data_IF_493925234012
#
_entry.id   IF_493925234012
#
_cell.length_a   1.000
_cell.length_b   1.000
_cell.length_c   1.000
_cell.angle_alpha   90.00
_cell.angle_beta   90.00
_cell.angle_gamma   90.00
#
_symmetry.space_group_name_H-M   'P 1'
#
loop_
_entity.id
_entity.type
_entity.pdbx_description
1 polymer ?
#
# COMPACT_ATOMS: atom_id res chain seq x y z
N UNK A 1 -2.10 -52.49 -39.58
CA UNK A 1 -1.72 -50.97 -40.43
C UNK A 1 -2.40 -49.72 -40.07
N UNK A 2 -1.79 -48.84 -39.90
CA UNK A 2 -2.46 -47.17 -39.75
C UNK A 2 -2.60 -46.83 -38.20
N UNK A 3 -1.68 -46.62 -37.59
CA UNK A 3 -0.63 -45.39 -37.19
C UNK A 3 -1.48 -44.43 -36.62
N UNK A 4 -0.86 -44.27 -35.26
CA UNK A 4 -0.98 -43.37 -34.54
C UNK A 4 -0.02 -42.40 -34.80
N UNK A 5 -0.71 -40.44 -34.53
CA UNK A 5 -0.29 -39.40 -34.31
C UNK A 5 -1.43 -38.18 -33.80
N UNK A 6 -1.48 -38.20 -32.59
CA UNK A 6 -0.91 -36.99 -31.97
C UNK A 6 -1.24 -35.52 -32.36
N UNK A 7 -2.29 -34.90 -31.48
CA UNK A 7 -2.65 -33.44 -31.20
C UNK A 7 -2.82 -33.30 -29.65
N UNK A 8 -2.12 -33.69 -28.66
CA UNK A 8 -2.54 -33.04 -27.28
C UNK A 8 -1.98 -31.49 -27.77
N UNK A 9 -3.29 -30.85 -27.66
CA UNK A 9 -2.81 -29.44 -27.34
C UNK A 9 -2.68 -28.96 -26.23
N UNK A 10 -1.27 -29.09 -25.71
CA UNK A 10 -0.87 -28.31 -24.42
C UNK A 10 -1.16 -27.20 -24.76
N UNK A 11 -2.01 -26.56 -24.06
CA UNK A 11 -2.00 -25.22 -24.34
C UNK A 11 -1.39 -24.71 -22.73
N UNK A 12 0.36 -24.64 -23.34
CA UNK A 12 1.34 -23.90 -22.42
C UNK A 12 0.09 -22.42 -21.93
N UNK A 13 -0.51 -22.24 -20.98
CA UNK A 13 -0.28 -21.19 -20.31
C UNK A 13 0.64 -20.35 -20.06
N UNK A 14 1.94 -19.34 -21.20
CA UNK A 14 1.96 -18.07 -20.87
C UNK A 14 2.05 -17.68 -19.93
N UNK A 15 2.49 -18.38 -18.65
CA UNK A 15 2.47 -16.90 -17.55
C UNK A 15 3.26 -16.08 -18.28
N UNK A 16 2.61 -14.94 -18.90
CA UNK A 16 2.89 -13.43 -18.48
C UNK A 16 3.08 -12.98 -17.31
N UNK A 17 4.71 -13.32 -16.45
CA UNK A 17 4.65 -12.59 -15.34
C UNK A 17 4.81 -11.15 -16.12
N UNK A 18 3.80 -10.36 -15.45
CA UNK A 18 3.80 -9.20 -15.48
C UNK A 18 4.59 -8.48 -14.58
N UNK A 19 6.08 -8.61 -15.15
CA UNK A 19 7.00 -7.34 -14.46
C UNK A 19 6.77 -6.32 -14.15
N UNK A 20 5.47 -5.88 -13.34
CA UNK A 20 5.67 -4.29 -12.54
C UNK A 20 6.55 -3.78 -12.11
N UNK A 21 7.52 -3.05 -13.33
CA UNK A 21 8.19 -2.47 -12.68
C UNK A 21 7.59 -1.06 -12.04
N UNK A 22 7.74 -1.40 -10.80
CA UNK A 22 7.46 0.06 -10.41
C UNK A 22 8.90 0.56 -9.92
N UNK A 23 8.85 2.14 -11.71
CA UNK A 23 9.93 2.83 -10.95
C UNK A 23 9.53 3.72 -10.32
N UNK A 24 10.55 4.54 -9.51
CA UNK A 24 10.44 5.51 -8.56
C UNK A 24 9.25 6.52 -8.10
N UNK A 25 8.68 5.93 -7.16
CA UNK A 25 8.03 7.26 -6.48
C UNK A 25 8.34 8.18 -5.49
N UNK A 26 8.77 9.46 -6.25
CA UNK A 26 9.02 10.65 -5.18
C UNK A 26 8.24 11.20 -5.03
N UNK A 27 7.44 11.67 -3.82
CA UNK A 27 6.55 12.34 -3.49
C UNK A 27 6.79 13.23 -2.70
N UNK A 28 6.78 14.80 -3.35
CA UNK A 28 6.03 15.82 -3.09
C UNK A 28 4.70 15.95 -3.67
N UNK A 29 3.71 17.09 -3.41
CA UNK A 29 2.20 17.53 -3.78
C UNK A 29 1.47 16.47 -2.43
N UNK A 30 1.61 17.31 -1.38
CA UNK A 30 0.92 17.03 -0.74
C UNK A 30 -0.69 17.51 -0.88
N UNK A 31 -1.20 17.64 -1.33
CA UNK A 31 -2.61 17.92 -2.11
C UNK A 31 -3.01 19.45 -1.60
N UNK A 32 -1.64 20.29 -0.57
CA UNK A 32 -1.88 21.55 -0.51
C UNK A 32 -1.92 22.66 -1.75
N UNK A 33 -3.25 23.23 -1.87
CA UNK A 33 -3.64 24.37 -3.15
C UNK A 33 -3.05 25.15 -2.60
N UNK A 34 -3.56 25.93 -1.35
CA UNK A 34 -3.38 27.15 -0.66
C UNK A 34 -1.77 27.14 -0.40
N UNK A 35 -1.43 28.76 -0.61
CA UNK A 35 -0.07 29.11 -0.28
C UNK A 35 -0.18 29.95 0.97
N UNK A 36 0.58 29.39 1.77
CA UNK A 36 0.41 29.95 3.38
C UNK A 36 2.06 31.20 3.39
N UNK A 37 2.92 30.33 2.68
CA UNK A 37 4.35 30.79 2.81
C UNK A 37 4.83 31.18 1.21
N UNK A 38 5.57 31.63 0.42
CA UNK A 38 6.72 31.13 -0.32
C UNK A 38 7.43 29.91 -0.30
N UNK A 39 7.57 29.10 -1.15
CA UNK A 39 8.53 27.79 -1.33
C UNK A 39 7.26 26.73 -0.36
N UNK A 40 6.51 27.08 0.12
CA UNK A 40 5.50 26.07 0.66
C UNK A 40 5.29 25.05 -0.86
N UNK A 41 4.11 23.83 -0.76
CA UNK A 41 3.48 23.01 -1.34
C UNK A 41 2.56 23.57 -2.31
N UNK A 42 2.05 24.10 -1.80
CA UNK A 42 0.86 25.03 -2.05
C UNK A 42 1.15 26.01 -3.42
N UNK A 43 2.52 26.45 -3.12
CA UNK A 43 3.24 27.18 -4.58
C UNK A 43 4.06 26.20 -5.31
N UNK A 44 4.69 25.44 -4.20
CA UNK A 44 5.54 24.70 -5.63
C UNK A 44 4.86 23.39 -6.49
N UNK A 45 4.10 22.90 -5.73
CA UNK A 45 3.11 21.14 -6.20
C UNK A 45 4.11 20.70 -6.79
N UNK A 46 5.35 20.10 -6.45
CA UNK A 46 6.68 19.54 -7.06
C UNK A 46 5.73 18.05 -6.86
N UNK A 47 6.39 16.96 -7.36
CA UNK A 47 5.94 16.07 -7.51
C UNK A 47 4.46 15.51 -8.53
N UNK A 48 3.95 13.65 -7.82
CA UNK A 48 2.62 13.30 -8.78
C UNK A 48 1.14 14.00 -8.61
N UNK A 49 1.09 13.85 -9.74
CA UNK A 49 -0.32 14.33 -9.26
C UNK A 49 -1.06 13.45 -8.89
N UNK A 50 -2.12 13.59 -7.67
CA UNK A 50 -2.98 12.38 -7.05
C UNK A 50 -3.97 11.83 -7.77
N UNK A 51 -4.28 10.47 -8.58
CA UNK A 51 -5.84 10.41 -8.61
C UNK A 51 -6.90 10.32 -7.78
N UNK A 52 -7.67 10.62 -8.64
CA UNK A 52 -9.06 10.61 -8.01
C UNK A 52 -10.07 9.39 -8.06
N UNK A 53 -10.56 8.75 -7.21
CA UNK A 53 -9.91 9.20 -5.32
C UNK A 53 -8.59 8.40 -5.25
N UNK A 54 -7.77 9.40 -4.24
CA UNK A 54 -6.43 8.50 -3.87
C UNK A 54 -6.92 7.57 -3.11
N UNK A 55 -7.22 6.95 -1.88
CA UNK A 55 -7.36 6.25 -1.48
C UNK A 55 -8.66 5.67 -1.42
N UNK A 56 -8.79 4.07 -1.54
CA UNK A 56 -10.10 3.11 -1.86
C UNK A 56 -10.66 2.53 -0.64
N UNK A 57 -11.38 2.65 0.16
CA UNK A 57 -11.25 1.85 1.38
C UNK A 57 -12.25 0.28 0.92
N UNK A 58 -11.98 -0.82 1.51
CA UNK A 58 -12.88 -1.94 1.79
C UNK A 58 -13.50 -2.27 3.16
N UNK A 59 -13.75 -3.03 3.42
CA UNK A 59 -13.99 -3.29 5.20
C UNK A 59 -13.00 -3.29 6.32
N UNK A 60 -12.02 -4.10 6.00
CA UNK A 60 -10.88 -3.70 7.17
C UNK A 60 -9.55 -3.23 6.56
N UNK A 61 -9.22 -2.61 5.03
CA UNK A 61 -8.16 -2.33 4.35
C UNK A 61 -8.48 -1.34 4.25
N UNK A 62 -7.00 0.04 3.13
CA UNK A 62 -7.35 1.39 2.39
C UNK A 62 -6.44 0.80 1.53
N UNK A 63 -6.89 1.09 0.13
CA UNK A 63 -6.12 0.85 -1.04
C UNK A 63 -5.21 2.53 -1.34
N UNK A 64 -3.95 2.53 -1.32
CA UNK A 64 -3.52 4.00 -2.86
C UNK A 64 -2.85 4.32 -3.39
N UNK A 65 -4.15 4.36 -4.71
CA UNK A 65 -4.42 4.28 -5.62
C UNK A 65 -3.22 4.99 -6.43
N UNK A 66 -2.16 6.03 -5.89
CA UNK A 66 -1.72 6.44 -5.90
C UNK A 66 0.15 5.80 -6.06
N UNK A 67 0.33 4.98 -5.06
CA UNK A 67 1.16 3.88 -4.46
C UNK A 67 1.56 2.50 -4.67
N UNK A 68 0.00 2.77 -5.13
CA UNK A 68 -0.29 1.01 -5.09
C UNK A 68 0.06 0.27 -3.36
N UNK A 69 0.23 0.48 -2.43
CA UNK A 69 0.26 0.16 -1.29
C UNK A 69 -1.25 0.05 -0.77
N UNK A 70 -0.89 -0.87 0.05
CA UNK A 70 -2.27 -1.38 0.88
C UNK A 70 -2.18 -1.04 2.38
N UNK A 71 -2.91 -0.39 3.14
CA UNK A 71 -2.72 -0.08 4.51
C UNK A 71 -4.24 -0.98 5.37
N UNK A 72 -3.65 -1.25 6.43
CA UNK A 72 -4.60 -1.50 7.05
C UNK A 72 -5.46 -0.55 8.05
N UNK A 73 -6.16 -0.89 7.81
CA UNK A 73 -7.37 0.60 8.33
C UNK A 73 -6.96 0.77 9.89
N UNK A 74 -6.77 -0.48 10.93
CA UNK A 74 -6.96 -0.06 11.94
C UNK A 74 -5.12 -0.18 12.52
N UNK A 75 -4.32 0.78 12.36
CA UNK A 75 -3.00 1.38 12.67
C UNK A 75 -2.68 1.25 14.30
N UNK A 76 -3.89 0.73 14.82
CA UNK A 76 -3.67 0.66 16.29
C UNK A 76 -2.91 -0.87 16.68
N UNK A 77 -1.91 -1.56 15.69
CA UNK A 77 -1.97 -2.71 15.63
C UNK A 77 -2.81 -3.97 16.85
N UNK A 78 -3.73 -4.12 16.06
CA UNK A 78 -4.72 -4.94 17.19
C UNK A 78 -4.64 -6.28 17.40
N UNK A 79 -4.90 -7.02 18.55
CA UNK A 79 -4.24 -8.23 18.48
C UNK A 79 -5.27 -9.17 17.77
N UNK A 80 -4.17 -10.19 17.05
CA UNK A 80 -5.01 -10.70 15.75
C UNK A 80 -4.45 -12.33 16.27
N UNK A 81 -5.70 -13.26 16.26
CA UNK A 81 -4.98 -14.78 17.16
C UNK A 81 -4.02 -14.46 18.07
N UNK A 82 -3.34 -15.38 17.85
CA UNK A 82 -1.62 -15.23 18.96
C UNK A 82 -0.93 -13.44 18.83
N UNK A 83 -1.04 -13.24 17.83
CA UNK A 83 0.04 -11.98 17.13
C UNK A 83 -1.07 -11.06 18.17
N UNK A 84 0.11 -10.80 19.15
CA UNK A 84 -0.14 -9.82 20.04
C UNK A 84 0.58 -8.26 19.94
N UNK A 85 -1.28 -7.64 20.03
CA UNK A 85 -0.59 -6.00 18.87
C UNK A 85 -0.09 -4.96 20.82
N UNK A 86 -0.37 -3.66 20.32
CA UNK A 86 -0.16 -2.31 21.27
C UNK A 86 1.39 -1.86 21.04
N UNK A 87 1.93 -1.34 22.05
CA UNK A 87 2.79 -0.42 22.07
C UNK A 87 3.65 -1.14 22.23
N UNK A 88 4.75 -1.65 21.48
CA UNK A 88 5.92 -2.42 21.31
C UNK A 88 6.97 -1.66 20.84
N UNK A 89 8.26 -2.13 20.71
CA UNK A 89 10.20 -1.66 20.47
C UNK A 89 9.88 -2.19 19.10
N UNK A 90 11.05 -1.47 18.39
CA UNK A 90 10.90 -1.85 16.75
C UNK A 90 11.18 -2.96 16.61
N UNK A 91 11.90 -4.08 17.30
CA UNK A 91 12.37 -5.42 17.20
C UNK A 91 10.73 -6.64 17.32
N UNK A 92 9.84 -5.79 18.25
CA UNK A 92 8.69 -6.57 18.62
C UNK A 92 7.53 -5.79 17.27
N UNK A 93 7.70 -4.91 16.69
CA UNK A 93 7.00 -4.70 15.54
C UNK A 93 7.36 -5.59 14.35
N UNK A 94 8.71 -5.77 13.98
CA UNK A 94 8.91 -6.39 12.80
C UNK A 94 8.76 -7.97 13.37
N UNK A 95 8.87 -8.85 14.31
CA UNK A 95 8.16 -9.85 15.10
C UNK A 95 6.59 -9.89 15.02
N UNK A 96 6.15 -8.86 15.40
CA UNK A 96 4.52 -9.15 15.03
C UNK A 96 4.15 -8.51 13.56
N UNK A 97 4.74 -8.58 12.93
CA UNK A 97 4.61 -8.30 11.38
C UNK A 97 4.25 -9.47 10.80
N UNK A 98 5.44 -10.46 11.19
CA UNK A 98 5.80 -11.80 10.86
C UNK A 98 4.73 -12.89 11.48
N UNK A 99 4.40 -12.24 12.34
CA UNK A 99 3.02 -13.20 13.12
C UNK A 99 1.91 -12.99 12.33
N UNK A 100 1.47 -11.99 12.26
CA UNK A 100 -0.02 -11.58 11.23
C UNK A 100 0.85 -12.32 9.32
N UNK A 101 1.80 -11.94 9.19
CA UNK A 101 1.92 -12.48 7.56
C UNK A 101 1.91 -14.18 7.60
N UNK A 102 1.89 -14.79 9.02
CA UNK A 102 2.01 -15.98 9.50
C UNK A 102 0.74 -16.61 9.65
N UNK A 103 -0.12 -15.94 10.00
CA UNK A 103 -1.82 -15.80 10.73
C UNK A 103 -2.26 -15.49 8.99
N UNK A 104 -1.51 -15.26 7.90
CA UNK A 104 -2.36 -14.44 6.73
C UNK A 104 -3.66 -13.47 6.86
N UNK A 105 -3.30 -12.67 8.04
CA UNK A 105 -4.17 -11.46 8.32
C UNK A 105 -4.32 -10.66 7.18
N UNK A 106 -5.98 -10.84 7.12
CA UNK A 106 -6.75 -10.00 6.00
C UNK A 106 -6.56 -10.85 5.15
N UNK A 107 -6.27 -12.26 4.80
CA UNK A 107 -5.59 -12.76 3.58
C UNK A 107 -4.82 -12.29 2.91
N UNK A 108 -4.18 -11.54 3.62
CA UNK A 108 -2.60 -10.92 3.23
C UNK A 108 -1.27 -11.58 4.06
N UNK A 109 -0.22 -12.18 3.57
CA UNK A 109 0.89 -12.74 4.08
C UNK A 109 2.46 -11.76 3.81
N UNK A 110 1.96 -10.44 3.42
CA UNK A 110 3.38 -9.53 2.99
C UNK A 110 3.39 -8.48 3.63
N UNK A 111 2.95 -8.25 4.49
CA UNK A 111 2.68 -7.41 5.67
C UNK A 111 4.23 -6.99 5.68
N UNK A 112 3.84 -5.62 5.90
CA UNK A 112 5.56 -4.91 6.15
C UNK A 112 5.07 -3.09 7.24
N UNK A 113 6.07 -2.77 7.98
CA UNK A 113 6.15 -1.81 8.65
C UNK A 113 6.62 -0.62 7.01
N UNK A 114 6.16 0.35 6.90
CA UNK A 114 5.92 1.26 5.93
C UNK A 114 7.12 1.67 6.62
N UNK A 115 8.11 2.36 5.34
CA UNK A 115 9.11 3.55 5.53
C UNK A 115 8.80 5.27 5.77
N UNK A 116 9.74 6.00 5.98
CA UNK A 116 9.55 7.19 6.45
C UNK A 116 8.59 7.63 5.34
N UNK A 117 9.09 7.37 4.09
CA UNK A 117 8.19 8.26 2.53
C UNK A 117 6.59 7.88 2.52
N UNK A 118 6.52 6.37 2.56
CA UNK A 118 5.60 5.44 2.46
C UNK A 118 4.33 6.23 3.65
N UNK A 119 4.79 6.74 5.12
CA UNK A 119 4.11 6.97 6.15
C UNK A 119 3.83 8.37 5.53
N UNK A 120 4.59 9.77 5.79
CA UNK A 120 4.67 10.65 5.32
C UNK A 120 3.70 10.65 4.16
N UNK A 121 3.87 10.12 2.78
CA UNK A 121 2.81 10.11 1.59
C UNK A 121 0.92 10.02 2.47
N UNK A 122 0.80 9.65 3.44
CA UNK A 122 -0.83 9.46 3.67
C UNK A 122 -0.77 10.89 4.31
N UNK A 123 -0.15 11.60 3.97
CA UNK A 123 -0.83 12.98 4.83
C UNK A 123 -1.07 13.99 3.38
N UNK A 124 -2.01 14.81 3.81
CA UNK A 124 -2.65 16.25 3.36
C UNK A 124 -2.68 16.96 4.17
N UNK A 125 -1.86 18.05 3.38
CA UNK A 125 -1.20 19.14 3.80
C UNK A 125 -2.52 20.47 3.92
N UNK A 126 -3.38 20.36 3.37
CA UNK A 126 -4.43 20.78 3.16
C UNK A 126 -5.98 20.45 4.30
N UNK A 127 -5.89 19.19 4.79
CA UNK A 127 -6.71 19.27 5.49
C UNK A 127 -6.59 18.91 6.95
N UNK A 128 -6.95 20.22 7.54
CA UNK A 128 -7.01 19.84 8.97
C UNK A 128 -7.35 18.60 10.19
N UNK A 129 -7.90 17.96 9.06
CA UNK A 129 -7.95 16.12 9.99
C UNK A 129 -7.87 15.10 9.02
N UNK A 130 -6.72 14.44 9.47
CA UNK A 130 -5.87 13.39 8.94
C UNK A 130 -7.55 11.89 9.02
N UNK A 131 -8.14 11.84 9.66
CA UNK A 131 -8.50 11.25 9.56
C UNK A 131 -10.12 11.37 9.28
N UNK A 132 -9.85 12.74 8.64
CA UNK A 132 -11.25 12.50 7.48
C UNK A 132 -10.70 12.25 5.92
N UNK A 133 -9.45 12.60 5.78
CA UNK A 133 -8.85 12.27 4.65
C UNK A 133 -8.53 10.43 4.12
N UNK A 134 -8.22 10.09 5.50
CA UNK A 134 -8.14 8.45 4.66
C UNK A 134 -9.32 7.53 5.26
N UNK A 135 -10.64 8.04 5.74
CA UNK A 135 -11.58 7.24 5.51
C UNK A 135 -12.79 7.61 5.12
#
# INVERSE_FOLDING_TARGET
MNVVWINTLIIAMLFLALSAHAGTIELPKTGQTTTYVTGDDGTIRAGVAWPSPRFTADTNTVTDNLTGLMWTKDAGTPTVGSCTGGTMTWQAALNYVACLNTANYLGHSDWRLPNINELESLLNAEQANTATWLN
#
